data_IF_001069077012
#
_entry.id   IF_001069077012
#
_cell.length_a   1.000
_cell.length_b   1.000
_cell.length_c   1.000
_cell.angle_alpha   90.00
_cell.angle_beta   90.00
_cell.angle_gamma   90.00
#
_symmetry.space_group_name_H-M   'P 1'
#
loop_
_entity.id
_entity.type
_entity.pdbx_description
1 polymer ?
#
# COMPACT_ATOMS: atom_id res chain seq x y z
N UNK A 1 -15.03 -5.74 -1.13
CA UNK A 1 -15.00 -7.43 -0.42
C UNK A 1 -15.84 -6.99 0.59
N UNK A 2 -15.53 -6.78 1.96
CA UNK A 2 -16.09 -6.63 3.34
C UNK A 2 -17.40 -6.45 3.25
N UNK A 3 -18.24 -5.84 2.81
CA UNK A 3 -19.97 -6.18 2.74
C UNK A 3 -20.11 -7.97 2.74
N UNK A 4 -19.68 -8.07 1.24
CA UNK A 4 -20.06 -9.48 1.23
C UNK A 4 -19.31 -10.71 1.97
N UNK A 5 -18.09 -10.37 2.77
CA UNK A 5 -18.12 -11.41 4.43
C UNK A 5 -19.10 -10.68 4.66
N UNK A 6 -19.61 -9.68 5.21
CA UNK A 6 -20.35 -9.29 6.44
C UNK A 6 -22.00 -10.01 6.35
N UNK A 7 -22.15 -10.06 5.07
CA UNK A 7 -23.38 -10.57 4.28
C UNK A 7 -23.26 -12.20 4.22
N UNK A 8 -22.15 -12.79 4.19
CA UNK A 8 -22.05 -14.50 4.02
C UNK A 8 -21.94 -14.47 5.52
N UNK A 9 -21.30 -14.32 6.62
CA UNK A 9 -21.26 -14.13 8.45
C UNK A 9 -22.75 -14.28 8.83
N UNK A 10 -23.86 -13.34 8.33
CA UNK A 10 -25.00 -13.20 8.61
C UNK A 10 -25.76 -14.20 8.15
N UNK A 11 -25.49 -14.40 6.75
CA UNK A 11 -26.36 -16.02 6.15
C UNK A 11 -25.89 -17.27 6.83
N UNK A 12 -24.77 -17.58 7.22
CA UNK A 12 -24.22 -18.68 8.05
C UNK A 12 -24.98 -18.59 9.24
N UNK A 13 -24.96 -17.04 9.75
CA UNK A 13 -25.77 -17.26 11.07
C UNK A 13 -27.09 -17.69 11.18
N UNK A 14 -27.72 -17.14 10.06
CA UNK A 14 -29.30 -17.67 9.69
C UNK A 14 -29.43 -19.02 9.73
N UNK A 15 -28.46 -19.09 9.31
CA UNK A 15 -28.75 -20.89 8.90
C UNK A 15 -28.26 -21.21 10.08
N UNK A 16 -26.75 -21.53 11.10
CA UNK A 16 -27.37 -21.95 12.24
C UNK A 16 -28.19 -21.64 13.65
N UNK A 17 -29.45 -20.90 13.01
CA UNK A 17 -30.36 -20.44 14.07
C UNK A 17 -30.15 -19.16 14.78
N UNK A 18 -29.33 -18.25 14.60
CA UNK A 18 -29.05 -16.78 15.26
C UNK A 18 -29.85 -15.80 14.84
N UNK A 19 -30.21 -15.47 15.77
CA UNK A 19 -30.82 -13.77 15.09
C UNK A 19 -29.98 -12.49 14.67
N UNK A 20 -29.32 -12.68 13.76
CA UNK A 20 -28.51 -11.57 12.92
C UNK A 20 -29.02 -11.36 11.96
N UNK A 21 -28.90 -9.74 12.04
CA UNK A 21 -29.46 -8.69 10.35
C UNK A 21 -28.42 -8.21 9.97
N UNK A 22 -28.10 -8.25 8.35
CA UNK A 22 -27.19 -7.40 7.67
C UNK A 22 -28.05 -5.87 8.06
N UNK A 23 -27.32 -4.75 8.20
CA UNK A 23 -27.82 -3.55 8.80
C UNK A 23 -27.40 -2.41 7.37
N UNK A 24 -26.72 -2.86 6.74
CA UNK A 24 -26.11 -2.19 6.05
C UNK A 24 -24.74 -2.20 5.72
N UNK A 25 -23.86 -1.69 4.82
CA UNK A 25 -22.58 -1.58 4.87
C UNK A 25 -21.82 -0.02 4.63
N UNK A 26 -20.64 -0.09 5.34
CA UNK A 26 -20.06 1.55 4.82
C UNK A 26 -20.07 1.02 3.54
N UNK A 27 -20.53 2.26 2.85
CA UNK A 27 -20.51 3.01 1.27
C UNK A 27 -19.24 3.66 0.99
N UNK A 28 -18.31 4.00 1.90
CA UNK A 28 -17.26 4.35 1.56
C UNK A 28 -17.03 3.93 0.81
N UNK A 29 -16.10 4.58 -0.47
CA UNK A 29 -15.30 4.07 -1.43
C UNK A 29 -14.03 4.93 -1.72
N UNK A 30 -12.85 3.84 -1.62
CA UNK A 30 -11.91 4.53 -2.11
C UNK A 30 -11.26 3.50 -3.29
N UNK A 31 -11.36 4.51 -4.74
CA UNK A 31 -11.11 4.16 -6.03
C UNK A 31 -9.82 4.80 -5.94
N UNK A 32 -8.58 3.79 -6.52
CA UNK A 32 -7.82 3.53 -7.21
C UNK A 32 -7.46 3.77 -8.57
N UNK A 33 -8.26 4.97 -8.91
CA UNK A 33 -7.43 5.78 -10.63
C UNK A 33 -6.36 6.10 -10.76
N UNK A 34 -5.79 5.77 -11.92
CA UNK A 34 -4.61 5.61 -12.29
C UNK A 34 -4.25 7.12 -11.82
N UNK A 35 -3.11 7.25 -10.85
CA UNK A 35 -2.94 8.55 -10.84
C UNK A 35 -3.07 9.99 -9.93
N UNK A 36 -4.78 9.16 -9.44
CA UNK A 36 -6.15 10.12 -8.70
C UNK A 36 -6.13 9.19 -7.62
N UNK A 37 -5.97 9.68 -6.27
CA UNK A 37 -6.85 8.83 -5.58
C UNK A 37 -8.15 9.66 -5.22
N UNK A 38 -9.53 8.78 -5.20
CA UNK A 38 -10.26 9.18 -4.81
C UNK A 38 -10.87 8.43 -3.76
N UNK A 39 -11.25 9.46 -2.69
CA UNK A 39 -11.89 8.79 -1.59
C UNK A 39 -13.51 9.13 -0.46
N UNK A 40 -14.75 8.89 -0.36
CA UNK A 40 -16.14 9.47 0.03
C UNK A 40 -16.51 8.55 0.98
N UNK A 41 -17.34 8.70 1.87
CA UNK A 41 -17.45 8.90 3.16
C UNK A 41 -18.62 9.46 3.74
N UNK A 42 -19.50 8.61 4.62
CA UNK A 42 -20.52 8.88 5.18
C UNK A 42 -21.51 10.08 4.51
N UNK A 43 -22.33 10.78 5.16
CA UNK A 43 -22.96 11.83 4.53
C UNK A 43 -22.11 13.05 3.72
N UNK A 44 -21.25 12.74 2.84
CA UNK A 44 -20.68 13.68 1.93
C UNK A 44 -20.89 14.90 1.63
N UNK A 45 -22.33 14.63 1.26
CA UNK A 45 -23.27 15.85 0.51
C UNK A 45 -23.50 16.38 1.23
N UNK A 46 -23.91 16.09 2.84
CA UNK A 46 -24.48 16.82 4.25
C UNK A 46 -26.05 17.11 3.77
N UNK A 47 -26.35 15.95 3.79
CA UNK A 47 -27.83 15.95 3.67
C UNK A 47 -28.54 16.01 5.16
N UNK A 48 -27.79 16.24 5.88
CA UNK A 48 -28.16 15.83 7.68
C UNK A 48 -28.45 17.41 8.12
N UNK A 49 -29.90 17.75 8.15
CA UNK A 49 -30.17 18.95 8.02
C UNK A 49 -29.14 19.51 9.47
N UNK A 50 -29.00 21.25 9.24
CA UNK A 50 -28.37 21.85 9.72
C UNK A 50 -26.14 21.65 9.95
N UNK A 51 -25.65 20.40 8.93
CA UNK A 51 -24.66 20.42 8.95
C UNK A 51 -23.81 21.11 8.47
N UNK A 52 -22.71 21.23 8.85
CA UNK A 52 -21.86 22.01 7.92
C UNK A 52 -20.79 21.86 7.43
N UNK A 53 -19.92 22.26 6.12
CA UNK A 53 -19.39 21.70 5.74
C UNK A 53 -17.77 22.39 5.41
N UNK A 54 -16.72 22.20 5.61
CA UNK A 54 -15.59 22.58 5.43
C UNK A 54 -14.88 22.22 3.89
N UNK A 55 -14.32 23.18 3.04
CA UNK A 55 -13.67 22.69 2.18
C UNK A 55 -12.05 23.47 2.02
N UNK A 56 -11.52 22.48 1.22
CA UNK A 56 -10.10 22.85 0.94
C UNK A 56 -9.56 22.49 -0.35
N UNK A 57 -9.05 23.19 -1.34
CA UNK A 57 -8.40 23.05 -2.75
C UNK A 57 -7.09 23.63 -2.89
N UNK A 58 -6.49 22.46 -3.81
CA UNK A 58 -4.87 23.23 -4.40
C UNK A 58 -4.82 22.61 -5.62
N UNK A 59 -5.40 23.47 -6.62
CA UNK A 59 -5.73 23.85 -7.75
C UNK A 59 -4.47 23.22 -9.00
N UNK A 60 -2.88 23.90 -8.34
CA UNK A 60 -2.25 23.27 -9.29
C UNK A 60 -1.54 21.79 -8.89
N UNK A 61 -1.97 20.98 -7.51
CA UNK A 61 -1.78 20.05 -6.95
C UNK A 61 -3.12 19.37 -7.61
N UNK A 62 -4.21 19.72 -8.01
CA UNK A 62 -5.53 18.87 -8.18
C UNK A 62 -6.16 18.50 -7.47
N UNK A 63 -6.05 18.70 -5.67
CA UNK A 63 -6.54 18.44 -4.60
C UNK A 63 -7.68 19.05 -4.37
N UNK A 64 -8.97 17.92 -3.95
CA UNK A 64 -9.51 19.05 -2.96
C UNK A 64 -9.91 17.61 -2.43
N UNK A 65 -10.41 18.59 -1.07
CA UNK A 65 -11.36 18.01 -0.09
C UNK A 65 -11.93 18.72 0.70
N UNK A 66 -13.11 17.62 1.44
CA UNK A 66 -14.04 18.07 1.94
C UNK A 66 -14.77 17.42 2.78
N UNK A 67 -14.86 17.98 4.00
CA UNK A 67 -15.44 17.48 5.43
C UNK A 67 -16.85 17.74 5.50
N UNK A 68 -17.68 17.13 6.15
CA UNK A 68 -19.52 17.59 6.20
C UNK A 68 -19.19 17.36 8.01
N UNK A 69 -19.83 18.05 9.23
CA UNK A 69 -19.67 17.73 10.55
C UNK A 69 -21.06 18.34 10.75
N UNK A 70 -21.25 17.60 12.16
CA UNK A 70 -22.84 17.78 12.56
C UNK A 70 -22.92 19.63 13.37
N UNK A 71 -23.68 19.84 13.20
CA UNK A 71 -24.51 21.56 13.93
C UNK A 71 -23.52 21.84 14.87
N UNK A 72 -23.07 21.07 15.53
CA UNK A 72 -22.22 21.36 16.87
C UNK A 72 -21.13 21.39 16.58
N UNK A 73 -20.62 21.22 15.60
CA UNK A 73 -19.47 20.65 15.20
C UNK A 73 -18.46 19.83 16.10
N UNK A 74 -19.25 19.18 16.93
CA UNK A 74 -18.57 17.85 17.39
C UNK A 74 -18.04 16.62 16.69
N UNK A 75 -19.12 16.27 15.95
CA UNK A 75 -19.07 15.03 14.94
C UNK A 75 -19.14 14.90 13.71
N UNK A 76 -17.72 14.19 12.96
CA UNK A 76 -17.65 13.71 11.40
C UNK A 76 -18.98 12.92 11.07
N UNK A 77 -20.01 13.74 9.83
CA UNK A 77 -20.74 13.07 9.19
C UNK A 77 -20.45 12.39 8.02
N UNK A 78 -19.26 12.76 7.56
CA UNK A 78 -18.96 12.23 6.24
C UNK A 78 -17.67 13.60 5.35
N UNK A 79 -17.14 12.98 4.11
CA UNK A 79 -16.60 13.79 3.34
C UNK A 79 -16.03 12.58 2.11
N UNK A 80 -15.49 14.00 1.47
CA UNK A 80 -14.57 13.62 -0.26
C UNK A 80 -13.28 14.25 0.15
N UNK A 81 -12.46 13.28 -0.61
CA UNK A 81 -11.44 13.53 -0.96
C UNK A 81 -10.70 13.19 -2.06
N UNK A 82 -10.00 14.29 -2.74
CA UNK A 82 -9.76 14.11 -4.43
C UNK A 82 -8.28 14.17 -4.51
N UNK A 83 -7.68 13.53 -5.29
CA UNK A 83 -5.97 13.67 -5.73
C UNK A 83 -5.21 13.49 -4.37
N UNK A 84 -5.55 13.77 -3.22
CA UNK A 84 -4.92 12.84 -1.63
C UNK A 84 -5.68 12.60 -0.78
N UNK A 85 -5.77 11.54 -0.94
CA UNK A 85 -6.51 10.75 0.25
C UNK A 85 -6.00 10.09 1.01
N UNK A 86 -4.64 10.51 1.82
CA UNK A 86 -3.98 10.70 2.79
C UNK A 86 -4.60 10.04 3.99
N UNK A 87 -6.00 11.50 4.60
CA UNK A 87 -6.51 11.46 6.06
C UNK A 87 -7.33 10.57 5.56
N UNK A 88 -8.22 9.59 4.48
CA UNK A 88 -9.10 8.84 4.43
C UNK A 88 -8.92 8.02 5.59
N UNK A 89 -7.88 7.44 5.57
CA UNK A 89 -8.19 6.04 6.94
C UNK A 89 -8.55 6.48 8.33
N UNK A 90 -7.86 7.60 8.68
CA UNK A 90 -8.04 8.69 9.90
C UNK A 90 -9.67 9.13 10.25
N UNK A 91 -10.16 9.65 8.97
CA UNK A 91 -11.46 10.26 9.01
C UNK A 91 -12.78 9.36 8.94
N UNK A 92 -12.21 7.97 8.33
CA UNK A 92 -13.37 7.14 8.60
C UNK A 92 -13.69 6.79 9.84
N UNK A 93 -12.43 6.48 10.50
CA UNK A 93 -12.55 5.91 12.16
C UNK A 93 -13.13 6.70 13.11
N UNK A 94 -12.51 7.92 12.41
CA UNK A 94 -13.26 9.62 13.39
C UNK A 94 -14.95 9.28 13.60
N UNK A 95 -15.23 9.02 12.40
CA UNK A 95 -16.15 9.03 11.76
C UNK A 95 -17.13 7.79 12.70
N UNK A 96 -17.06 6.31 12.54
CA UNK A 96 -17.39 5.81 12.82
C UNK A 96 -17.74 5.19 14.40
N UNK A 97 -16.21 5.58 14.59
CA UNK A 97 -16.01 5.85 16.24
C UNK A 97 -16.40 7.27 17.34
N UNK A 98 -17.43 7.31 16.39
CA UNK A 98 -18.06 8.99 16.85
C UNK A 98 -16.81 9.66 17.86
N UNK A 99 -15.78 9.99 17.50
CA UNK A 99 -14.92 10.68 17.67
C UNK A 99 -14.89 12.17 18.09
N UNK A 100 -14.92 13.10 18.82
CA UNK A 100 -15.16 14.04 18.84
C UNK A 100 -14.12 14.92 18.55
N UNK A 101 -14.43 15.94 17.78
CA UNK A 101 -13.65 16.96 16.55
C UNK A 101 -13.49 17.48 17.54
N UNK A 102 -11.52 18.10 17.18
CA UNK A 102 -10.51 19.55 17.58
C UNK A 102 -11.68 20.51 17.22
N UNK A 103 -11.76 21.67 18.36
CA UNK A 103 -12.33 23.11 18.46
C UNK A 103 -12.10 23.40 16.73
N UNK A 104 -11.36 23.20 15.68
CA UNK A 104 -10.98 23.90 14.20
C UNK A 104 -11.08 22.47 13.44
N UNK A 105 -12.17 21.77 13.44
CA UNK A 105 -12.56 20.90 12.11
C UNK A 105 -12.16 20.77 11.29
N UNK A 106 -11.83 21.98 10.50
CA UNK A 106 -10.63 22.10 9.23
C UNK A 106 -9.47 22.21 9.02
N UNK A 107 -8.76 22.01 10.39
CA UNK A 107 -6.92 21.23 10.57
C UNK A 107 -7.24 19.91 9.74
N UNK A 108 -8.44 19.20 10.46
CA UNK A 108 -8.13 17.11 9.61
C UNK A 108 -7.85 17.45 8.23
N UNK A 109 -8.19 18.42 7.31
CA UNK A 109 -8.34 18.78 5.84
C UNK A 109 -7.24 19.36 5.41
N UNK A 110 -6.42 20.28 6.33
CA UNK A 110 -5.75 21.36 5.47
C UNK A 110 -4.55 20.69 5.58
N UNK A 111 -3.31 21.21 4.61
CA UNK A 111 -1.69 20.79 4.62
C UNK A 111 -1.02 21.21 5.85
N UNK A 112 -0.47 20.36 6.06
CA UNK A 112 0.49 20.03 7.48
C UNK A 112 1.51 21.27 8.15
N UNK A 113 1.32 22.65 8.31
CA UNK A 113 1.92 23.19 8.66
C UNK A 113 3.10 22.70 9.29
N UNK A 114 4.17 23.47 8.74
CA UNK A 114 5.75 23.05 9.28
C UNK A 114 5.64 23.99 10.85
N UNK A 115 5.49 22.65 11.49
CA UNK A 115 5.14 23.15 12.79
C UNK A 115 4.09 23.16 13.77
N UNK A 116 3.11 22.55 13.06
CA UNK A 116 1.61 22.74 13.80
C UNK A 116 1.49 21.28 14.25
N UNK A 117 1.19 20.92 15.52
CA UNK A 117 1.01 19.99 15.76
C UNK A 117 0.05 18.49 15.25
N UNK A 118 -0.10 17.28 15.18
CA UNK A 118 -0.26 16.06 14.19
C UNK A 118 -2.10 16.51 13.89
N UNK A 119 -2.18 16.21 12.61
CA UNK A 119 -3.28 16.77 11.51
C UNK A 119 -4.96 16.02 12.28
N UNK A 120 -4.58 14.86 13.42
CA UNK A 120 -5.32 13.98 13.86
C UNK A 120 -5.31 13.59 15.27
N UNK A 121 -6.21 13.17 15.99
CA UNK A 121 -6.14 12.26 17.37
C UNK A 121 -6.09 11.42 16.82
N UNK A 122 -4.37 11.08 16.87
CA UNK A 122 -3.52 9.64 17.02
C UNK A 122 -4.40 8.36 17.11
N UNK A 123 -3.87 7.45 16.56
CA UNK A 123 -4.35 5.86 17.07
C UNK A 123 -4.44 5.58 18.52
N UNK A 124 -4.04 6.15 19.17
CA UNK A 124 -4.14 7.07 20.47
C UNK A 124 -5.65 6.88 20.94
N UNK A 125 -5.93 7.65 20.52
CA UNK A 125 -7.63 8.11 20.76
C UNK A 125 -8.48 7.22 20.50
N UNK A 126 -8.25 5.93 19.67
CA UNK A 126 -9.16 4.90 19.08
C UNK A 126 -9.14 3.95 20.46
N UNK A 127 -10.97 3.41 20.68
CA UNK A 127 -10.66 2.77 21.67
C UNK A 127 -10.34 1.10 20.67
N UNK A 128 -9.71 0.44 22.35
CA UNK A 128 -9.48 -0.96 22.02
C UNK A 128 -10.44 -1.72 20.93
N UNK A 129 -12.03 -1.47 21.08
CA UNK A 129 -12.90 -1.94 19.71
C UNK A 129 -12.83 -1.50 18.36
N UNK A 130 -12.34 -0.37 18.45
CA UNK A 130 -12.10 0.26 17.02
C UNK A 130 -11.90 -0.77 15.70
N UNK A 131 -12.89 -0.82 14.87
CA UNK A 131 -12.52 -2.09 13.72
C UNK A 131 -11.82 -1.82 12.56
N UNK A 132 -10.56 -2.04 12.55
CA UNK A 132 -9.51 -1.16 11.62
C UNK A 132 -9.20 -1.99 10.44
N UNK A 133 -9.37 -3.29 10.38
CA UNK A 133 -9.43 -4.28 9.49
C UNK A 133 -11.08 -5.06 9.01
N UNK A 134 -11.77 -4.08 8.19
CA UNK A 134 -13.33 -4.62 8.26
C UNK A 134 -13.11 -5.99 6.97
N UNK A 135 -12.08 -6.24 6.37
CA UNK A 135 -11.86 -7.69 5.42
C UNK A 135 -12.20 -8.64 6.68
N UNK A 136 -11.15 -8.75 7.54
CA UNK A 136 -10.94 -9.94 8.30
C UNK A 136 -11.56 -9.56 10.09
N UNK A 137 -11.92 -8.59 10.14
CA UNK A 137 -12.79 -7.86 11.21
C UNK A 137 -11.66 -8.26 12.66
N UNK A 138 -10.71 -6.97 12.37
CA UNK A 138 -9.56 -7.01 13.06
C UNK A 138 -9.64 -5.60 13.49
N UNK A 139 -9.71 -5.59 15.20
CA UNK A 139 -9.83 -4.50 15.75
C UNK A 139 -8.59 -4.04 15.89
N UNK A 140 -8.11 -2.52 16.63
CA UNK A 140 -7.32 -2.40 17.45
C UNK A 140 -6.56 -2.88 18.42
N UNK A 141 -7.37 -4.03 19.05
CA UNK A 141 -6.88 -4.41 20.54
C UNK A 141 -6.55 -5.96 19.91
N UNK A 142 -6.84 -6.06 18.79
CA UNK A 142 -6.60 -7.27 18.43
C UNK A 142 -4.63 -7.07 17.73
N UNK A 143 -4.74 -6.12 17.28
CA UNK A 143 -3.54 -5.56 16.75
C UNK A 143 -2.30 -5.28 18.01
N UNK A 144 -3.09 -4.77 18.78
CA UNK A 144 -1.88 -4.83 20.05
C UNK A 144 -1.83 -5.90 20.96
N UNK A 145 -2.48 -6.68 21.10
CA UNK A 145 -2.39 -8.30 21.35
C UNK A 145 -1.24 -8.76 20.85
N UNK A 146 -1.74 -8.80 19.41
CA UNK A 146 -0.83 -9.56 18.62
C UNK A 146 0.85 -8.69 18.59
N UNK A 147 0.91 -7.63 18.65
CA UNK A 147 1.93 -6.67 19.15
C UNK A 147 3.08 -7.26 20.22
N UNK A 148 1.89 -7.41 21.85
CA UNK A 148 2.43 -7.97 22.91
C UNK A 148 2.76 -9.03 23.01
N UNK A 149 2.24 -9.84 21.98
CA UNK A 149 2.84 -11.83 21.84
C UNK A 149 3.89 -11.13 20.75
N UNK A 150 4.59 -10.67 20.86
CA UNK A 150 6.04 -10.49 19.57
C UNK A 150 5.99 -10.39 18.18
N UNK A 151 4.77 -9.72 17.85
CA UNK A 151 4.41 -9.03 16.17
C UNK A 151 5.23 -8.01 16.04
N UNK A 152 6.65 -7.61 15.95
CA UNK A 152 7.08 -6.14 15.61
C UNK A 152 7.30 -5.61 14.34
N UNK A 153 6.62 -6.60 13.12
CA UNK A 153 6.60 -5.95 11.83
C UNK A 153 5.13 -6.01 11.27
N UNK A 154 5.07 -5.77 10.51
CA UNK A 154 3.48 -6.14 9.59
C UNK A 154 3.64 -7.14 9.09
N UNK A 155 5.00 -7.80 8.72
CA UNK A 155 4.56 -9.08 8.10
C UNK A 155 3.79 -10.50 9.33
N UNK A 156 4.67 -10.21 10.02
CA UNK A 156 3.92 -10.61 11.35
C UNK A 156 2.48 -10.27 11.87
N UNK A 157 1.92 -9.32 12.18
CA UNK A 157 0.87 -8.43 12.09
C UNK A 157 -0.02 -9.38 11.09
N UNK A 158 0.14 -9.56 9.76
CA UNK A 158 -0.21 -9.87 8.88
C UNK A 158 -0.50 -11.20 8.98
N UNK A 159 0.21 -11.97 9.16
CA UNK A 159 0.12 -13.43 9.64
C UNK A 159 -0.75 -13.99 10.88
N UNK A 160 -0.61 -13.08 12.04
CA UNK A 160 -0.99 -13.27 12.86
C UNK A 160 -2.47 -13.38 12.75
N UNK A 161 -3.12 -12.10 12.30
CA UNK A 161 -3.99 -11.62 12.46
C UNK A 161 -4.87 -11.66 11.13
N UNK A 162 -4.07 -11.50 9.56
CA UNK A 162 -4.51 -11.35 8.38
C UNK A 162 -5.45 -10.09 8.24
N UNK A 163 -5.17 -8.95 8.71
CA UNK A 163 -5.19 -7.41 8.62
C UNK A 163 -4.20 -7.36 7.68
N UNK A 164 -4.89 -6.26 6.42
CA UNK A 164 -4.10 -5.81 5.09
C UNK A 164 -4.21 -7.17 4.52
N UNK A 165 -4.69 -8.12 4.35
CA UNK A 165 -4.31 -9.05 3.49
C UNK A 165 -5.22 -9.32 2.23
N UNK A 166 -6.77 -9.13 2.82
CA UNK A 166 -7.96 -9.05 2.19
C UNK A 166 -7.68 -7.65 0.94
N UNK A 167 -8.45 -6.56 1.32
CA UNK A 167 -8.53 -5.70 0.06
C UNK A 167 -6.88 -4.71 0.14
N UNK A 168 -6.56 -4.90 1.23
CA UNK A 168 -5.14 -3.77 1.84
C UNK A 168 -5.78 -2.30 1.49
N UNK A 169 -6.70 -2.00 2.30
CA UNK A 169 -7.18 -0.46 2.28
C UNK A 169 -6.90 -0.08 3.78
N UNK A 170 -6.47 -1.04 4.95
CA UNK A 170 -6.35 -0.85 6.34
C UNK A 170 -4.73 -1.22 6.41
N UNK A 171 -3.92 -0.90 5.15
CA UNK A 171 -2.76 -1.12 5.49
C UNK A 171 -2.11 -0.15 6.16
N UNK A 172 -2.13 0.87 5.99
CA UNK A 172 -1.39 2.45 6.69
C UNK A 172 -1.67 2.40 7.92
N UNK A 173 -3.13 2.69 8.36
CA UNK A 173 -3.69 2.22 9.80
C UNK A 173 -3.26 1.33 10.55
N UNK A 174 -3.08 -0.02 10.17
CA UNK A 174 -2.82 -1.03 10.80
C UNK A 174 -1.01 -0.44 11.18
N UNK A 175 -0.37 -0.42 9.85
CA UNK A 175 1.35 0.03 10.90
C UNK A 175 1.27 1.10 11.25
N UNK A 176 0.23 2.15 11.76
CA UNK A 176 -0.17 2.67 12.83
C UNK A 176 0.21 2.46 14.19
N UNK A 177 -1.13 1.78 14.41
CA UNK A 177 -1.30 0.80 15.74
C UNK A 177 0.05 -0.03 15.86
N UNK A 178 0.41 -0.32 15.10
CA UNK A 178 1.59 -1.39 15.56
C UNK A 178 2.82 -0.90 16.02
N UNK A 179 3.33 0.71 15.16
CA UNK A 179 4.02 1.27 15.68
C UNK A 179 3.77 2.14 16.87
N UNK A 180 2.71 2.45 17.51
CA UNK A 180 2.64 3.09 18.25
C UNK A 180 2.37 2.28 19.59
N UNK A 181 1.79 1.02 19.75
CA UNK A 181 1.79 -0.37 20.11
C UNK A 181 3.50 -0.65 20.67
N UNK A 182 4.57 -0.36 19.66
CA UNK A 182 5.51 -1.03 19.78
C UNK A 182 6.41 0.11 20.24
N UNK A 183 6.18 1.68 20.16
CA UNK A 183 6.30 2.56 20.52
C UNK A 183 6.14 3.04 22.44
N UNK A 184 4.95 2.24 23.02
CA UNK A 184 4.42 2.07 24.46
C UNK A 184 5.59 1.25 24.86
N UNK A 185 5.65 0.44 24.35
CA UNK A 185 6.34 -0.79 25.01
C UNK A 185 7.93 -0.47 25.12
N UNK A 186 8.39 0.09 24.44
CA UNK A 186 9.44 1.18 24.43
C UNK A 186 10.82 0.42 23.53
N UNK A 187 10.16 -0.23 22.54
CA UNK A 187 10.79 -0.74 21.63
C UNK A 187 10.89 0.62 20.17
N UNK A 188 12.13 0.63 20.24
CA UNK A 188 12.48 1.86 18.95
C UNK A 188 12.31 1.07 17.62
N UNK A 189 11.43 1.58 16.78
CA UNK A 189 11.38 1.36 15.01
C UNK A 189 12.91 1.55 14.80
N UNK A 190 13.37 1.28 14.74
CA UNK A 190 14.42 1.44 13.79
C UNK A 190 14.19 1.49 12.43
N UNK A 191 14.15 2.12 11.26
CA UNK A 191 14.07 2.63 9.98
C UNK A 191 15.01 2.24 8.97
N UNK A 192 16.47 1.30 9.57
CA UNK A 192 17.07 0.80 9.22
C UNK A 192 16.59 -0.71 8.08
N UNK A 193 17.36 -1.03 7.29
CA UNK A 193 16.80 -1.58 5.83
C UNK A 193 17.45 -2.99 6.38
N UNK A 194 18.35 -2.95 7.15
CA UNK A 194 19.44 -4.33 7.85
C UNK A 194 20.28 -3.84 8.49
N UNK A 195 21.40 -4.86 8.89
CA UNK A 195 22.41 -4.22 9.86
C UNK A 195 23.43 -3.85 8.94
N UNK A 196 23.84 -3.95 7.87
CA UNK A 196 24.67 -3.05 6.55
C UNK A 196 24.13 -2.36 6.30
N UNK A 197 23.16 -1.24 6.41
CA UNK A 197 22.63 -0.37 5.93
C UNK A 197 21.42 0.26 7.09
N UNK A 198 21.94 1.41 7.96
CA UNK A 198 21.63 2.31 8.88
C UNK A 198 20.71 3.33 8.49
N UNK A 199 19.66 3.25 7.07
CA UNK A 199 18.82 3.71 6.50
C UNK A 199 17.75 3.48 6.07
N UNK A 200 16.88 4.03 5.51
CA UNK A 200 15.84 3.73 4.92
C UNK A 200 15.75 3.38 3.88
N UNK A 201 14.85 3.11 2.82
CA UNK A 201 14.96 2.54 1.59
C UNK A 201 14.63 3.87 0.43
N UNK A 202 14.19 5.35 1.43
CA UNK A 202 13.69 6.37 0.47
C UNK A 202 15.39 7.17 0.70
N UNK A 203 15.37 7.33 1.83
CA UNK A 203 17.47 7.84 2.50
C UNK A 203 18.12 6.98 1.37
N UNK A 204 18.01 5.51 1.57
CA UNK A 204 19.23 4.98 0.17
C UNK A 204 19.06 5.87 -1.30
N UNK A 205 17.74 5.98 -1.47
CA UNK A 205 17.01 6.36 -2.97
C UNK A 205 17.56 7.76 -3.06
N UNK A 206 17.87 8.61 -2.33
CA UNK A 206 18.34 9.68 -2.28
C UNK A 206 19.65 10.26 -1.99
N UNK A 207 20.49 8.84 -1.65
CA UNK A 207 21.67 8.69 -1.11
C UNK A 207 22.46 8.59 -3.10
N UNK A 208 21.29 7.36 -3.15
CA UNK A 208 22.01 6.97 -4.94
C UNK A 208 22.00 7.91 -5.73
N UNK A 209 20.91 8.86 -5.77
CA UNK A 209 20.37 9.99 -6.75
C UNK A 209 21.68 11.26 -6.43
N UNK A 210 22.08 11.81 -5.21
CA UNK A 210 22.79 13.21 -4.98
C UNK A 210 24.15 12.83 -5.08
N UNK A 211 24.30 11.73 -5.27
CA UNK A 211 25.88 11.23 -4.75
C UNK A 211 26.06 10.31 -6.03
N UNK A 212 25.43 10.37 -6.85
CA UNK A 212 25.31 9.67 -8.23
C UNK A 212 26.53 8.60 -8.20
N UNK A 213 25.78 7.09 -7.32
CA UNK A 213 25.91 5.71 -7.21
C UNK A 213 25.40 4.93 -8.38
N UNK A 214 26.19 4.22 -9.14
CA UNK A 214 26.02 3.21 -9.96
C UNK A 214 26.16 1.69 -9.44
N UNK A 215 26.77 1.28 -8.70
CA UNK A 215 26.84 -0.19 -8.37
C UNK A 215 27.00 -0.32 -6.88
N UNK A 216 26.13 -1.78 -6.56
CA UNK A 216 26.35 -1.82 -5.04
C UNK A 216 27.72 -1.61 -4.10
N UNK A 217 28.81 -1.85 -4.78
CA UNK A 217 29.98 -2.09 -3.81
C UNK A 217 30.20 -0.51 -4.05
N UNK A 218 30.09 0.67 -4.75
CA UNK A 218 29.83 1.76 -4.31
C UNK A 218 28.72 2.28 -3.47
N UNK A 219 27.91 1.80 -2.86
CA UNK A 219 26.90 2.31 -2.05
C UNK A 219 27.41 1.56 -0.46
N UNK A 220 27.85 0.28 -0.60
CA UNK A 220 28.05 -0.69 0.72
C UNK A 220 29.06 0.67 1.20
N UNK A 221 30.33 0.28 -0.08
CA UNK A 221 31.63 0.99 0.83
C UNK A 221 31.59 2.18 1.42
N UNK A 222 30.63 2.69 0.90
CA UNK A 222 30.52 4.42 1.66
C UNK A 222 29.54 4.47 2.50
N UNK A 223 28.19 3.75 2.52
CA UNK A 223 27.16 4.30 2.77
C UNK A 223 26.52 3.04 4.16
N UNK A 224 27.75 1.82 4.05
CA UNK A 224 26.89 0.81 4.45
C UNK A 224 28.32 -0.20 5.36
N UNK A 225 28.48 -1.53 5.63
CA UNK A 225 28.82 -2.21 6.30
C UNK A 225 29.00 -3.44 5.81
N UNK A 226 29.96 -4.38 5.22
CA UNK A 226 29.87 -6.21 5.46
C UNK A 226 29.49 -6.31 3.54
N UNK A 227 29.20 -7.59 3.16
CA UNK A 227 28.96 -7.65 2.02
C UNK A 227 27.41 -7.51 1.95
N UNK A 228 26.29 -7.59 2.38
CA UNK A 228 24.91 -6.93 1.90
C UNK A 228 24.54 -8.67 2.08
N UNK A 229 23.01 -8.55 2.27
CA UNK A 229 22.41 -9.65 2.70
C UNK A 229 21.16 -9.86 1.47
N UNK A 230 20.22 -11.09 1.27
CA UNK A 230 19.08 -11.19 0.63
C UNK A 230 18.26 -9.99 0.99
N UNK A 231 18.10 -9.14 1.87
CA UNK A 231 17.48 -7.88 2.21
C UNK A 231 17.51 -6.51 1.10
N UNK A 232 18.94 -6.23 1.36
CA UNK A 232 19.63 -5.37 1.30
C UNK A 232 19.64 -5.16 -0.29
N UNK A 233 20.31 -6.73 -1.37
CA UNK A 233 20.73 -6.60 -2.43
C UNK A 233 19.43 -6.63 -3.15
N UNK A 234 18.66 -6.85 -3.47
CA UNK A 234 17.54 -6.60 -4.47
C UNK A 234 17.12 -4.98 -4.00
N UNK A 235 16.93 -4.75 -3.16
CA UNK A 235 16.49 -3.18 -2.59
C UNK A 235 17.23 -2.30 -3.43
N UNK A 236 18.42 -2.90 -3.48
CA UNK A 236 19.60 -1.40 -3.63
C UNK A 236 19.53 -1.86 -4.99
N UNK A 237 19.33 -3.04 -5.98
CA UNK A 237 18.95 -3.47 -7.26
C UNK A 237 18.06 -2.62 -8.04
N UNK A 238 16.94 -2.58 -7.15
CA UNK A 238 15.86 -1.71 -7.39
C UNK A 238 15.55 -0.36 -7.17
N UNK A 239 16.55 0.26 -6.53
CA UNK A 239 16.88 1.84 -6.53
C UNK A 239 18.13 2.01 -7.53
N UNK A 240 18.75 1.31 -8.02
CA UNK A 240 19.59 1.58 -8.86
C UNK A 240 19.04 1.37 -10.49
N UNK A 241 17.97 0.34 -10.43
CA UNK A 241 17.24 0.38 -11.83
C UNK A 241 16.30 1.49 -12.13
N UNK A 242 15.92 2.07 -10.64
CA UNK A 242 14.68 3.24 -10.84
C UNK A 242 15.72 4.63 -10.93
N UNK A 243 17.07 4.56 -10.86
CA UNK A 243 17.62 5.92 -10.68
C UNK A 243 17.93 5.99 -12.28
N UNK A 244 18.76 5.09 -12.53
CA UNK A 244 19.66 4.73 -13.47
C UNK A 244 19.19 4.22 -15.29
N UNK A 245 18.54 2.95 -14.78
CA UNK A 245 17.71 1.94 -15.60
C UNK A 245 18.53 1.53 -16.52
N UNK A 246 19.99 1.01 -16.04
CA UNK A 246 20.95 0.24 -16.68
C UNK A 246 20.73 -0.97 -17.10
N UNK A 247 21.46 -1.97 -17.93
CA UNK A 247 20.61 -3.11 -18.50
C UNK A 247 21.11 -3.67 -17.47
N UNK A 248 20.24 -4.80 -16.66
CA UNK A 248 20.69 -5.84 -15.49
C UNK A 248 21.60 -6.84 -15.80
N UNK A 249 21.64 -7.16 -17.15
CA UNK A 249 22.43 -8.48 -16.86
C UNK A 249 24.74 -7.69 -17.27
N UNK A 250 24.62 -6.74 -16.67
CA UNK A 250 25.90 -5.98 -16.75
C UNK A 250 26.79 -6.74 -15.83
N UNK A 251 27.77 -6.98 -16.05
CA UNK A 251 28.94 -7.88 -14.15
C UNK A 251 28.30 -6.85 -12.47
N UNK A 252 28.30 -5.71 -13.30
CA UNK A 252 28.07 -4.81 -11.58
C UNK A 252 26.38 -4.78 -11.49
N UNK A 253 25.57 -5.54 -11.94
CA UNK A 253 23.94 -5.35 -11.52
C UNK A 253 23.21 -6.42 -11.83
N UNK A 254 24.26 -7.94 -12.08
CA UNK A 254 23.88 -9.55 -12.07
C UNK A 254 23.61 -10.13 -10.75
N UNK A 255 24.79 -9.59 -9.95
CA UNK A 255 24.44 -10.32 -8.50
C UNK A 255 23.72 -9.85 -7.86
N UNK A 256 22.59 -8.80 -7.87
CA UNK A 256 21.64 -7.96 -7.27
C UNK A 256 19.94 -8.56 -7.57
N UNK A 257 19.97 -9.02 -9.29
CA UNK A 257 18.65 -9.84 -9.61
C UNK A 257 18.61 -11.20 -8.85
N UNK A 258 17.54 -11.15 -9.36
CA UNK A 258 16.69 -12.68 -8.74
C UNK A 258 16.50 -13.43 -9.82
N UNK A 259 16.44 -14.83 -9.48
CA UNK A 259 16.43 -15.44 -10.51
C UNK A 259 15.24 -15.27 -11.60
N UNK A 260 13.99 -14.58 -11.39
CA UNK A 260 13.37 -13.84 -12.90
C UNK A 260 14.08 -12.70 -13.32
N UNK A 261 14.75 -11.72 -13.01
CA UNK A 261 15.27 -10.84 -13.45
C UNK A 261 16.85 -11.05 -14.44
N UNK A 262 17.39 -11.72 -13.88
CA UNK A 262 18.59 -12.68 -14.49
C UNK A 262 18.30 -13.73 -15.95
N UNK A 263 17.59 -14.28 -15.81
CA UNK A 263 16.75 -14.31 -17.52
C UNK A 263 16.02 -14.25 -17.97
N UNK A 264 15.27 -12.80 -17.47
CA UNK A 264 14.25 -12.40 -17.95
C UNK A 264 12.80 -13.18 -18.36
N UNK A 265 13.03 -13.85 -17.26
CA UNK A 265 11.84 -14.83 -17.32
C UNK A 265 10.90 -15.09 -16.21
N UNK A 266 9.14 -15.44 -15.89
CA UNK A 266 8.94 -16.20 -14.89
C UNK A 266 9.46 -17.51 -14.60
N UNK A 267 9.73 -18.21 -13.78
CA UNK A 267 9.63 -19.67 -13.59
C UNK A 267 8.78 -19.78 -13.02
N UNK A 268 8.02 -21.15 -13.77
CA UNK A 268 6.74 -21.58 -13.37
C UNK A 268 6.85 -23.15 -12.73
N UNK A 269 6.51 -23.46 -11.86
CA UNK A 269 6.55 -24.69 -11.10
C UNK A 269 6.99 -25.63 -11.40
N UNK A 270 6.71 -26.03 -12.75
CA UNK A 270 7.36 -27.72 -13.51
C UNK A 270 8.79 -27.06 -14.40
N UNK A 271 9.38 -25.79 -13.58
CA UNK A 271 10.79 -25.96 -14.08
C UNK A 271 10.57 -24.99 -15.97
N UNK A 272 9.65 -25.29 -16.34
CA UNK A 272 9.51 -24.02 -17.38
C UNK A 272 9.61 -22.87 -17.21
N UNK A 273 9.73 -21.96 -18.19
CA UNK A 273 9.93 -20.74 -18.10
C UNK A 273 8.93 -19.79 -19.24
N UNK A 274 8.14 -18.53 -18.90
CA UNK A 274 7.68 -17.95 -19.65
C UNK A 274 8.53 -16.54 -19.60
N UNK A 275 8.46 -16.09 -21.22
CA UNK A 275 8.75 -15.22 -21.17
C UNK A 275 7.69 -13.95 -21.83
N UNK A 276 8.29 -12.74 -21.09
CA UNK A 276 7.38 -11.79 -21.74
C UNK A 276 8.11 -10.67 -22.04
N UNK A 277 8.17 -10.27 -23.79
CA UNK A 277 8.85 -9.29 -24.49
C UNK A 277 8.76 -8.01 -23.97
N UNK A 278 9.58 -6.85 -23.43
CA UNK A 278 9.58 -5.82 -23.11
C UNK A 278 8.81 -5.24 -24.74
N UNK A 279 7.71 -4.47 -24.13
CA UNK A 279 7.24 -3.92 -25.42
C UNK A 279 6.86 -1.98 -24.75
N UNK A 280 7.95 -1.29 -24.95
CA UNK A 280 8.06 0.10 -24.08
C UNK A 280 6.60 1.10 -25.14
N UNK A 281 5.98 1.53 -23.72
CA UNK A 281 4.74 1.64 -24.03
C UNK A 281 3.55 1.25 -24.94
N UNK A 282 3.64 -0.09 -25.07
CA UNK A 282 2.86 -0.85 -25.61
C UNK A 282 3.13 -1.03 -27.37
N UNK A 283 4.16 -0.23 -27.38
CA UNK A 283 4.40 -0.14 -28.85
C UNK A 283 5.38 -1.57 -29.46
N UNK A 284 5.19 -2.04 -30.49
CA UNK A 284 5.59 -3.07 -31.49
C UNK A 284 5.22 -2.85 -32.34
N UNK A 285 6.72 -3.43 -33.54
CA UNK A 285 6.51 -3.31 -35.17
C UNK A 285 5.33 -4.57 -35.40
N UNK A 286 5.47 -3.85 -37.04
CA UNK A 286 4.86 -5.75 -37.78
C UNK A 286 5.61 -6.56 -37.36
N UNK A 287 6.99 -6.27 -38.00
CA UNK A 287 8.53 -7.04 -38.23
C UNK A 287 8.54 -7.32 -36.46
N UNK A 288 8.79 -6.81 -35.58
CA UNK A 288 8.75 -7.01 -34.11
C UNK A 288 7.72 -8.08 -33.93
N UNK A 289 6.14 -8.11 -34.14
CA UNK A 289 5.27 -9.08 -34.13
C UNK A 289 5.26 -10.20 -34.80
N UNK A 290 6.56 -10.45 -35.90
CA UNK A 290 6.47 -11.50 -37.15
C UNK A 290 7.86 -11.87 -36.18
N UNK A 291 8.91 -11.72 -35.72
CA UNK A 291 9.61 -11.72 -34.88
C UNK A 291 9.36 -12.70 -33.51
N UNK A 292 8.59 -12.24 -33.15
CA UNK A 292 7.98 -13.38 -31.96
C UNK A 292 7.21 -14.37 -31.92
N UNK A 293 6.05 -14.00 -33.41
CA UNK A 293 5.62 -15.38 -33.70
C UNK A 293 6.71 -16.63 -34.32
N UNK A 294 7.43 -16.14 -35.04
CA UNK A 294 8.75 -16.87 -35.37
C UNK A 294 9.66 -17.68 -34.22
N UNK A 295 10.24 -16.87 -33.10
CA UNK A 295 10.81 -17.51 -32.01
C UNK A 295 9.53 -18.60 -31.53
N UNK A 296 8.43 -18.44 -30.92
CA UNK A 296 7.11 -19.11 -30.47
C UNK A 296 7.33 -20.47 -31.46
N UNK A 297 6.92 -20.24 -32.81
CA UNK A 297 7.35 -21.34 -33.50
C UNK A 297 8.66 -22.33 -33.78
N UNK A 298 9.59 -21.68 -33.80
CA UNK A 298 10.43 -22.21 -33.19
C UNK A 298 11.07 -23.34 -31.96
N UNK A 299 10.34 -22.78 -31.25
CA UNK A 299 10.50 -23.50 -30.07
C UNK A 299 9.50 -24.34 -28.79
N UNK A 300 8.63 -24.18 -30.30
CA UNK A 300 6.81 -24.76 -29.93
C UNK A 300 6.74 -24.41 -29.07
N UNK A 301 6.70 -23.07 -28.54
CA UNK A 301 5.69 -22.17 -27.43
C UNK A 301 4.14 -21.97 -27.33
N UNK A 302 3.59 -22.11 -26.22
CA UNK A 302 2.20 -21.30 -26.14
C UNK A 302 1.88 -20.15 -25.79
N UNK A 303 1.87 -19.09 -27.10
CA UNK A 303 1.71 -17.92 -27.18
C UNK A 303 0.24 -17.30 -26.28
N UNK A 304 0.23 -16.43 -25.59
CA UNK A 304 -1.12 -15.71 -25.15
C UNK A 304 -0.80 -13.80 -25.06
N UNK A 305 -1.46 -13.58 -25.04
CA UNK A 305 -2.18 -11.77 -24.89
C UNK A 305 -2.33 -11.97 -23.43
N UNK A 306 -1.26 -10.94 -22.60
CA UNK A 306 -1.39 -11.20 -21.31
C UNK A 306 -2.45 -10.15 -21.22
N UNK A 307 -3.35 -10.28 -19.82
CA UNK A 307 -4.08 -8.87 -19.05
C UNK A 307 -3.61 -7.70 -19.66
N UNK A 308 -2.19 -7.20 -19.46
CA UNK A 308 -1.59 -6.02 -19.72
C UNK A 308 -1.26 -5.89 -21.34
N UNK A 309 -2.13 -6.64 -22.15
CA UNK A 309 -1.87 -6.35 -23.58
C UNK A 309 -0.89 -6.56 -24.19
N UNK A 310 0.06 -7.56 -23.58
CA UNK A 310 1.63 -8.07 -24.03
C UNK A 310 1.75 -9.17 -24.73
N UNK A 311 2.13 -9.71 -25.07
CA UNK A 311 2.58 -11.22 -25.85
C UNK A 311 3.38 -11.93 -24.55
N UNK A 312 3.31 -13.08 -24.37
CA UNK A 312 3.96 -13.91 -23.35
C UNK A 312 3.73 -15.54 -24.02
N UNK A 313 5.21 -15.79 -24.65
CA UNK A 313 5.54 -17.17 -24.45
C UNK A 313 5.49 -17.74 -23.37
N UNK A 314 5.30 -19.11 -23.55
CA UNK A 314 5.12 -19.91 -22.37
C UNK A 314 5.87 -21.15 -23.09
N UNK A 315 6.69 -22.11 -21.98
CA UNK A 315 7.06 -23.25 -22.29
C UNK A 315 8.60 -23.68 -23.27
N UNK A 316 9.98 -22.26 -23.00
CA UNK A 316 10.83 -22.25 -23.07
C UNK A 316 11.54 -23.38 -22.81
N UNK A 317 12.76 -24.14 -23.16
CA UNK A 317 13.57 -25.02 -22.84
C UNK A 317 14.61 -23.92 -21.72
N UNK A 318 14.93 -24.89 -21.14
CA UNK A 318 16.67 -24.31 -20.20
C UNK A 318 17.64 -23.95 -20.83
#
# INVERSE_FOLDING_TARGET
VAPGYQMARVAAAVLAGEEKRFTGADMSTKLKLLGVDVASFGDAHGRTPGALSYQWTHGPQQIYKKIVVSHDSKTLLGGVLVGDASEYATLVQMMLNGISLPKEPETLILPASSGGAPKALGVAALPESAQICSCHNVSKGDICQAVSAGATDIGAIKQCTKAATGCGGCSALVKQVMEFQLAEQGVEVKKDICEHFPYSRQEIYHLVRVNHIRTFDQLISRYGQGHGCEICKPLVGSVLASCWNEYLLKPAHLPLQDTNDRYFANIQKDGTYSIVPRMPAGEVTADGLIAIGQIAKRYSLYSKITGGQRTEPVGAPT
#
